data_IF_709877183033
#
_entry.id   IF_709877183033
#
_cell.length_a   1.000
_cell.length_b   1.000
_cell.length_c   1.000
_cell.angle_alpha   90.00
_cell.angle_beta   90.00
_cell.angle_gamma   90.00
#
_symmetry.space_group_name_H-M   'P 1'
#
loop_
_entity.id
_entity.type
_entity.pdbx_description
1 polymer ?
#
# COMPACT_ATOMS: atom_id res chain seq x y z
N UNK A 1 -8.43 -14.57 12.88
CA UNK A 1 -6.99 -14.10 11.77
C UNK A 1 -7.90 -13.87 10.15
N UNK A 2 -8.09 -12.60 9.85
CA UNK A 2 -8.75 -12.69 8.72
C UNK A 2 -7.85 -13.31 7.63
N UNK A 3 -8.42 -13.96 7.13
CA UNK A 3 -7.66 -14.78 5.75
C UNK A 3 -7.40 -14.00 4.72
N UNK A 4 -6.00 -13.11 4.65
CA UNK A 4 -6.10 -12.05 3.79
C UNK A 4 -6.05 -13.00 2.23
N UNK A 5 -5.35 -14.12 2.71
CA UNK A 5 -5.32 -15.25 1.21
C UNK A 5 -6.68 -15.31 0.56
N UNK A 6 -7.85 -15.05 1.54
CA UNK A 6 -9.06 -15.73 1.05
C UNK A 6 -9.56 -14.57 0.65
N UNK A 7 -9.17 -13.07 0.64
CA UNK A 7 -9.51 -11.88 -0.34
C UNK A 7 -9.06 -11.86 -1.72
N UNK A 8 -7.63 -12.26 -1.64
CA UNK A 8 -6.89 -12.16 -2.59
C UNK A 8 -7.20 -13.34 -4.05
N UNK A 9 -7.54 -14.04 -3.18
CA UNK A 9 -8.25 -15.62 -4.11
C UNK A 9 -9.77 -14.99 -4.39
N UNK A 10 -10.19 -14.49 -3.80
CA UNK A 10 -11.90 -14.11 -4.24
C UNK A 10 -12.01 -12.89 -5.17
N UNK A 11 -11.54 -11.99 -5.20
CA UNK A 11 -11.64 -10.87 -5.53
C UNK A 11 -11.19 -10.69 -6.96
N UNK A 12 -10.02 -11.27 -8.10
CA UNK A 12 -9.08 -11.09 -8.94
C UNK A 12 -9.77 -11.44 -10.21
N UNK A 13 -11.14 -10.82 -10.27
CA UNK A 13 -11.60 -11.44 -11.93
C UNK A 13 -11.87 -9.84 -12.40
N UNK A 14 -11.40 -8.92 -11.87
CA UNK A 14 -10.84 -7.36 -12.20
C UNK A 14 -9.72 -7.12 -11.99
N UNK A 15 -8.89 -6.75 -13.05
CA UNK A 15 -7.49 -5.59 -13.26
C UNK A 15 -7.50 -4.22 -13.42
N UNK A 16 -6.95 -3.95 -12.76
CA UNK A 16 -5.87 -3.86 -11.72
C UNK A 16 -7.66 -4.29 -10.54
N UNK A 17 -7.13 -4.59 -9.93
CA UNK A 17 -7.37 -5.14 -8.26
C UNK A 17 -6.86 -3.85 -7.57
N UNK A 18 -7.49 -2.73 -6.68
CA UNK A 18 -7.13 -1.93 -5.96
C UNK A 18 -7.53 -1.98 -4.33
N UNK A 19 -6.43 -2.26 -3.38
CA UNK A 19 -6.57 -2.39 -2.10
C UNK A 19 -6.06 -1.17 -1.21
N UNK A 20 -6.81 0.06 -0.30
CA UNK A 20 -6.08 0.56 -0.01
C UNK A 20 -6.37 0.45 1.73
N UNK A 21 -4.96 0.74 2.41
CA UNK A 21 -5.04 0.20 3.58
C UNK A 21 -4.40 1.43 4.60
N UNK A 22 -5.41 1.41 5.40
CA UNK A 22 -5.81 2.86 6.32
C UNK A 22 -5.53 2.54 8.03
N UNK A 23 -5.49 3.25 8.91
CA UNK A 23 -5.04 2.95 10.20
C UNK A 23 -3.83 3.03 10.33
N UNK A 24 -3.81 2.65 12.18
CA UNK A 24 -2.09 2.20 12.46
C UNK A 24 -1.51 0.76 13.19
N UNK A 25 -0.53 1.21 13.41
CA UNK A 25 -0.26 0.34 14.04
C UNK A 25 -0.05 -1.66 13.09
N UNK A 26 0.56 -2.04 12.12
CA UNK A 26 0.63 -2.88 10.92
C UNK A 26 0.61 -2.50 9.76
N UNK A 27 0.57 -1.23 9.03
CA UNK A 27 0.00 -1.33 7.83
C UNK A 27 1.09 -1.85 6.64
N UNK A 28 2.20 -1.46 7.39
CA UNK A 28 3.24 -2.05 6.50
C UNK A 28 3.56 -3.46 6.35
N UNK A 29 3.43 -4.13 7.33
CA UNK A 29 3.40 -5.42 8.00
C UNK A 29 2.32 -5.98 6.61
N UNK A 30 1.17 -5.18 6.72
CA UNK A 30 -0.27 -6.21 6.33
C UNK A 30 0.08 -5.88 4.56
N UNK A 31 0.58 -5.17 4.36
CA UNK A 31 1.13 -4.82 2.68
C UNK A 31 2.11 -5.68 1.81
N UNK A 32 3.14 -5.54 2.84
CA UNK A 32 3.87 -6.72 2.74
C UNK A 32 3.38 -7.99 2.57
N UNK A 33 3.13 -8.61 3.82
CA UNK A 33 1.79 -9.97 3.21
C UNK A 33 1.27 -10.31 2.26
N UNK A 34 0.33 -9.33 1.74
CA UNK A 34 -0.64 -9.22 0.74
C UNK A 34 -0.09 -9.23 -0.57
N UNK A 35 0.97 -8.35 -0.53
CA UNK A 35 1.88 -8.22 -1.82
C UNK A 35 2.91 -9.70 -2.05
N UNK A 36 3.42 -10.11 -1.24
CA UNK A 36 3.90 -11.54 -1.40
C UNK A 36 3.20 -12.75 -1.67
N UNK A 37 2.17 -12.79 -0.74
CA UNK A 37 0.65 -13.58 -1.17
C UNK A 37 0.62 -13.42 -2.84
N UNK A 38 0.16 -12.50 -3.39
CA UNK A 38 -0.20 -12.01 -4.88
C UNK A 38 0.78 -12.87 -5.51
N UNK A 39 2.30 -12.27 -5.20
CA UNK A 39 3.03 -13.30 -5.69
C UNK A 39 3.17 -14.04 -5.74
N UNK A 40 3.14 -15.23 -5.00
CA UNK A 40 3.35 -16.69 -4.61
C UNK A 40 2.25 -17.32 -5.62
N UNK A 41 1.46 -16.27 -6.08
CA UNK A 41 -0.19 -16.40 -6.98
C UNK A 41 0.50 -16.54 -8.36
N UNK A 42 1.39 -16.25 -8.60
CA UNK A 42 1.82 -15.69 -9.91
C UNK A 42 1.50 -14.85 -10.54
N UNK A 43 1.17 -13.50 -9.64
CA UNK A 43 0.51 -12.18 -10.21
C UNK A 43 1.58 -11.24 -9.58
N UNK A 44 0.89 -10.09 -10.04
CA UNK A 44 2.17 -8.50 -9.99
C UNK A 44 1.20 -7.64 -9.38
N UNK A 45 2.22 -7.42 -8.62
CA UNK A 45 1.75 -6.45 -6.68
C UNK A 45 2.44 -5.39 -7.09
N UNK A 46 1.90 -3.83 -7.19
CA UNK A 46 2.39 -2.40 -7.38
C UNK A 46 2.41 -2.11 -5.76
N UNK A 47 2.79 -1.63 -4.82
CA UNK A 47 2.79 -0.95 -3.84
C UNK A 47 3.05 0.91 -4.17
N UNK A 48 1.83 1.56 -3.59
CA UNK A 48 2.03 2.76 -3.86
C UNK A 48 1.77 3.50 -2.55
N UNK A 49 1.79 4.78 -2.28
CA UNK A 49 1.32 5.95 -1.42
C UNK A 49 0.75 6.65 -1.49
N UNK A 50 -0.22 7.26 -0.86
CA UNK A 50 -0.89 8.66 -1.40
C UNK A 50 -0.81 9.75 0.05
N UNK A 51 0.43 9.39 0.92
CA UNK A 51 0.63 10.29 1.87
C UNK A 51 2.56 9.83 1.62
N UNK A 52 2.59 9.44 2.83
CA UNK A 52 4.46 9.48 3.05
C UNK A 52 4.81 7.73 3.39
N UNK A 53 5.39 7.18 3.41
CA UNK A 53 5.85 6.05 3.32
C UNK A 53 7.73 5.96 3.15
N UNK A 54 7.81 5.05 3.96
CA UNK A 54 9.61 4.19 4.15
C UNK A 54 9.79 3.61 3.28
N UNK A 55 10.92 4.03 2.37
CA UNK A 55 11.42 3.12 0.84
C UNK A 55 11.76 1.89 1.65
N UNK A 56 11.36 0.82 1.18
CA UNK A 56 11.89 -0.58 1.73
C UNK A 56 13.05 -0.75 1.09
N UNK A 57 13.55 -1.97 1.77
CA UNK A 57 15.09 -2.42 1.49
C UNK A 57 14.88 -3.29 0.22
N UNK A 58 13.44 -3.79 -0.21
CA UNK A 58 13.65 -5.05 -1.44
C UNK A 58 12.30 -4.13 -2.54
N UNK A 59 12.77 -4.91 -3.46
CA UNK A 59 11.47 -4.33 -4.33
C UNK A 59 11.40 -2.66 -4.81
N UNK A 60 11.92 -1.90 -4.37
CA UNK A 60 12.12 -0.61 -4.16
C UNK A 60 12.50 -0.50 -5.99
N UNK A 61 11.34 0.63 -6.93
CA UNK A 61 11.81 1.33 -7.95
C UNK A 61 11.72 2.96 -7.32
N UNK A 62 11.53 3.21 -6.42
CA UNK A 62 11.07 4.99 -6.19
C UNK A 62 12.47 5.73 -6.92
N UNK A 63 11.58 6.73 -7.39
CA UNK A 63 12.86 7.71 -7.93
C UNK A 63 12.93 7.04 -9.17
N UNK A 64 12.65 5.86 -10.08
CA UNK A 64 13.18 5.34 -11.34
C UNK A 64 11.80 6.04 -12.40
N UNK A 65 12.09 5.70 -14.04
CA UNK A 65 10.99 5.80 -14.48
C UNK A 65 9.61 5.19 -14.39
N UNK A 66 8.60 5.52 -14.96
CA UNK A 66 7.76 4.22 -14.95
C UNK A 66 7.87 2.81 -15.92
N UNK A 67 8.74 2.91 -17.08
CA UNK A 67 8.84 1.90 -17.29
C UNK A 67 9.93 1.01 -16.85
N UNK A 68 10.76 1.23 -16.21
CA UNK A 68 11.75 0.66 -15.32
C UNK A 68 11.53 -0.14 -14.01
N UNK A 69 10.20 0.83 -13.33
CA UNK A 69 9.05 0.63 -12.33
C UNK A 69 8.31 -1.06 -13.04
N UNK A 70 7.58 -0.58 -14.33
CA UNK A 70 6.77 -1.90 -14.63
C UNK A 70 7.75 -3.44 -15.10
N UNK A 71 9.33 -2.85 -15.78
CA UNK A 71 9.95 -3.73 -15.83
C UNK A 71 10.27 -4.80 -14.70
N UNK A 72 10.69 -3.99 -13.38
CA UNK A 72 10.65 -5.04 -12.65
C UNK A 72 9.74 -5.19 -11.81
N UNK A 73 8.83 -4.62 -11.62
CA UNK A 73 7.26 -5.54 -11.16
C UNK A 73 7.08 -6.91 -12.17
N UNK A 74 7.29 -6.64 -13.35
CA UNK A 74 7.53 -8.05 -14.40
C UNK A 74 8.42 -9.34 -13.82
N UNK A 75 9.25 -8.60 -13.70
CA UNK A 75 10.53 -9.55 -13.28
C UNK A 75 10.30 -9.98 -11.74
N UNK A 76 10.28 -9.14 -10.97
CA UNK A 76 10.40 -9.51 -9.41
C UNK A 76 8.93 -9.87 -8.78
N UNK A 77 7.84 -9.35 -9.23
CA UNK A 77 6.55 -10.08 -9.41
C UNK A 77 5.73 -9.01 -8.06
N UNK A 78 6.91 -7.97 -7.18
CA UNK A 78 6.18 -7.12 -6.75
C UNK A 78 7.23 -6.01 -6.88
N UNK A 79 6.69 -4.71 -7.13
CA UNK A 79 7.74 -3.28 -7.03
C UNK A 79 6.83 -2.14 -5.91
N UNK A 80 7.97 -1.78 -5.32
CA UNK A 80 7.28 -0.28 -4.52
C UNK A 80 7.58 1.20 -5.50
N UNK A 81 6.88 1.65 -5.87
CA UNK A 81 7.16 3.12 -7.16
C UNK A 81 6.29 4.37 -6.13
N UNK A 82 7.21 5.43 -6.65
CA UNK A 82 6.84 6.98 -6.14
C UNK A 82 7.94 7.54 -6.29
N UNK A 83 7.56 9.15 -6.28
CA UNK A 83 8.49 9.94 -6.32
C UNK A 83 9.59 9.62 -4.83
N UNK A 84 10.55 10.42 -4.80
CA UNK A 84 11.23 11.28 -3.97
C UNK A 84 10.61 11.79 -3.01
N UNK A 85 10.51 11.83 -1.46
CA UNK A 85 9.77 12.95 -0.38
C UNK A 85 10.97 13.50 -0.47
N UNK A 86 11.21 15.02 0.09
CA UNK A 86 11.97 15.89 0.44
C UNK A 86 12.83 15.53 1.65
N UNK A 87 11.45 14.52 2.80
CA UNK A 87 12.18 13.89 3.83
C UNK A 87 13.25 12.50 3.40
N UNK A 88 14.34 12.68 4.01
CA UNK A 88 15.18 11.42 3.33
C UNK A 88 14.51 10.28 3.74
N UNK A 89 14.55 9.02 2.93
CA UNK A 89 14.25 7.72 2.76
C UNK A 89 12.78 7.30 3.29
N UNK A 90 12.33 8.45 2.43
CA UNK A 90 10.69 8.40 2.13
C UNK A 90 10.29 8.54 1.10
N UNK A 91 9.35 7.89 0.16
CA UNK A 91 8.45 7.85 -1.04
C UNK A 91 7.31 8.73 -0.70
N UNK A 92 6.97 9.26 -1.69
CA UNK A 92 5.60 9.51 -1.97
C UNK A 92 4.92 9.21 -2.94
N UNK A 93 3.50 10.25 -3.30
CA UNK A 93 2.53 9.58 -4.07
C UNK A 93 3.53 9.50 -5.59
N UNK A 94 2.93 8.70 -6.80
CA UNK A 94 3.99 8.61 -7.76
C UNK A 94 3.66 9.82 -8.98
N UNK A 95 2.21 10.40 -8.48
CA UNK A 95 1.72 11.27 -9.61
C UNK A 95 0.26 10.53 -10.15
N UNK A 96 -0.30 11.18 -11.00
CA UNK A 96 -1.26 10.54 -12.17
C UNK A 96 -0.62 9.60 -12.76
N UNK A 97 0.16 10.50 -13.44
CA UNK A 97 0.82 9.42 -14.55
C UNK A 97 1.29 8.39 -13.67
N UNK A 98 2.15 8.04 -13.11
CA UNK A 98 2.70 7.29 -12.91
C UNK A 98 1.90 6.11 -12.28
N UNK A 99 0.69 6.75 -11.34
CA UNK A 99 -0.04 5.83 -10.58
C UNK A 99 -0.73 5.30 -11.85
N UNK A 100 -1.49 5.60 -13.27
CA UNK A 100 -1.92 4.98 -14.18
C UNK A 100 -0.88 4.07 -14.32
N UNK A 101 -0.11 4.35 -15.46
CA UNK A 101 1.39 3.45 -15.65
C UNK A 101 0.94 2.21 -15.15
N UNK A 102 1.04 2.46 -13.66
CA UNK A 102 1.48 1.01 -12.59
C UNK A 102 -0.03 0.45 -12.67
N UNK A 103 -1.39 0.85 -12.80
CA UNK A 103 -2.43 0.29 -12.23
C UNK A 103 -2.62 -0.40 -13.75
N UNK A 104 -2.43 -0.35 -14.95
CA UNK A 104 -2.12 -0.60 -16.31
C UNK A 104 -1.17 -2.13 -16.33
N UNK A 105 -0.42 -2.41 -15.62
CA UNK A 105 0.80 -3.35 -15.67
C UNK A 105 0.37 -4.28 -14.53
N UNK A 106 0.16 -3.82 -13.21
CA UNK A 106 -0.16 -4.92 -11.86
C UNK A 106 -2.04 -5.68 -12.17
N UNK A 107 -2.00 -6.42 -11.53
CA UNK A 107 -2.83 -7.43 -11.34
C UNK A 107 -3.65 -7.32 -9.92
N UNK A 108 -2.60 -6.59 -8.62
CA UNK A 108 -3.02 -5.68 -7.59
C UNK A 108 -1.99 -4.47 -7.09
N UNK A 109 -3.34 -3.95 -6.67
CA UNK A 109 -2.46 -2.33 -6.25
C UNK A 109 -2.93 -2.45 -5.14
N UNK A 110 -1.88 -1.88 -3.94
CA UNK A 110 -1.50 -1.89 -3.04
C UNK A 110 -1.33 -0.28 -2.57
N UNK A 111 -2.19 0.16 -1.97
CA UNK A 111 -2.31 1.89 -1.29
C UNK A 111 -2.27 2.08 0.03
N UNK A 112 -0.76 2.60 0.64
CA UNK A 112 -1.07 3.13 1.76
C UNK A 112 -1.86 4.36 1.84
N UNK A 113 -2.99 4.88 2.24
CA UNK A 113 -3.60 6.04 2.26
C UNK A 113 -3.72 6.85 3.44
N UNK A 114 -3.05 6.39 4.55
CA UNK A 114 -2.68 7.08 5.60
C UNK A 114 -1.65 7.09 6.21
N UNK A 115 -1.09 8.48 6.88
CA UNK A 115 -0.05 8.32 7.63
C UNK A 115 0.03 8.27 9.24
N UNK A 116 0.15 6.92 9.87
CA UNK A 116 -0.15 6.44 11.20
C UNK A 116 1.00 7.46 12.23
N UNK A 117 1.71 7.78 11.80
CA UNK A 117 2.96 8.54 12.81
C UNK A 117 3.13 7.49 13.70
N UNK A 118 3.68 6.30 13.68
CA UNK A 118 3.95 5.35 14.98
C UNK A 118 2.67 5.36 15.60
N UNK A 119 1.40 5.27 15.74
CA UNK A 119 0.53 5.39 16.66
C UNK A 119 -0.41 4.04 16.45
N UNK A 120 -0.44 3.40 17.31
CA UNK A 120 -1.28 2.32 17.70
C UNK A 120 -2.91 2.23 16.93
N UNK A 121 -3.13 3.56 17.14
CA UNK A 121 -4.76 3.50 16.86
C UNK A 121 -4.82 5.04 15.96
N UNK A 122 -5.29 5.47 15.14
CA UNK A 122 -5.45 6.30 14.19
C UNK A 122 -7.17 6.70 14.22
N UNK A 123 -7.73 7.65 14.76
CA UNK A 123 -9.04 8.14 14.18
C UNK A 123 -8.80 8.90 12.33
N UNK A 124 -9.39 8.91 12.17
CA UNK A 124 -9.62 9.58 10.60
C UNK A 124 -10.20 10.94 10.65
N UNK A 125 -9.05 11.77 10.32
CA UNK A 125 -9.08 13.71 10.15
C UNK A 125 -9.43 13.43 8.83
N UNK A 126 -10.81 13.33 8.54
CA UNK A 126 -11.32 13.47 7.12
C UNK A 126 -11.55 14.64 6.09
N UNK A 127 -10.61 15.76 7.20
CA UNK A 127 -10.38 16.97 6.07
C UNK A 127 -8.57 16.75 5.59
N UNK A 128 -8.09 16.22 5.79
CA UNK A 128 -6.91 15.43 5.37
C UNK A 128 -6.39 14.13 4.84
N UNK A 129 -6.65 12.94 6.14
CA UNK A 129 -6.06 11.91 5.46
C UNK A 129 -7.59 10.74 5.93
N UNK A 130 -8.13 9.59 5.54
CA UNK A 130 -7.11 9.18 4.52
C UNK A 130 -7.30 9.76 3.39
N UNK A 131 -6.28 9.49 2.22
CA UNK A 131 -6.49 9.78 0.69
C UNK A 131 -6.55 8.81 0.16
N UNK A 132 -8.21 8.20 0.23
CA UNK A 132 -8.25 7.03 -0.37
C UNK A 132 -8.45 7.51 -2.19
N UNK A 133 -7.78 6.79 -3.32
CA UNK A 133 -8.10 7.10 -4.31
C UNK A 133 -9.24 6.53 -4.87
N UNK A 134 -10.41 6.85 -5.68
CA UNK A 134 -11.53 6.88 -5.92
C UNK A 134 -11.95 5.38 -6.93
N UNK A 135 -10.85 5.00 -7.67
CA UNK A 135 -10.83 3.84 -8.00
C UNK A 135 -10.33 2.55 -6.73
N UNK A 136 -10.47 2.59 -6.02
CA UNK A 136 -9.83 1.96 -4.86
C UNK A 136 -11.48 0.53 -4.20
N UNK A 137 -11.00 -0.78 -4.87
CA UNK A 137 -11.80 -1.68 -4.78
C UNK A 137 -12.33 -2.28 -3.25
N UNK A 138 -11.46 -2.36 -2.59
CA UNK A 138 -11.78 -2.76 -1.06
C UNK A 138 -10.86 -2.08 -0.16
N UNK A 139 -10.94 -2.12 0.91
CA UNK A 139 -11.14 -1.22 2.14
C UNK A 139 -10.38 -1.94 3.08
N UNK A 140 -8.84 -2.32 3.95
CA UNK A 140 -8.51 -2.47 5.12
C UNK A 140 -8.11 -1.44 6.27
N UNK A 141 -8.96 -1.68 7.18
CA UNK A 141 -8.65 -1.05 8.57
C UNK A 141 -7.86 -1.16 8.92
N UNK A 142 -6.35 -1.44 9.81
CA UNK A 142 -5.40 -2.14 10.83
C UNK A 142 -5.57 -1.01 12.03
N UNK A 143 -5.94 -1.95 13.00
CA UNK A 143 -5.79 -1.50 13.85
C UNK A 143 -4.29 -2.04 15.13
N UNK A 144 -3.47 -1.39 15.48
CA UNK A 144 -2.17 -2.04 16.58
C UNK A 144 -3.12 -3.00 17.48
N UNK A 145 -2.72 -3.97 18.16
CA UNK A 145 -2.71 -4.84 19.18
C UNK A 145 -2.53 -4.53 20.59
N UNK A 146 -1.41 -3.28 20.63
CA UNK A 146 -0.71 -2.61 21.55
C UNK A 146 -1.71 -1.65 22.08
N UNK A 147 -3.24 -1.20 21.73
CA UNK A 147 -4.01 -0.62 21.83
C UNK A 147 -5.06 -1.24 22.53
N UNK A 148 -5.17 -2.73 22.63
CA UNK A 148 -6.26 -3.06 23.19
C UNK A 148 -5.84 -3.18 24.59
N UNK A 149 -7.15 -2.79 25.25
CA UNK A 149 -7.37 -2.35 26.98
C UNK A 149 -6.69 -1.23 27.14
N UNK A 150 -6.01 -0.35 26.37
CA UNK A 150 -5.58 1.02 26.91
C UNK A 150 -6.74 2.01 26.79
N UNK A 151 -7.27 3.26 27.69
CA UNK A 151 -7.98 3.70 27.22
C UNK A 151 -7.70 4.61 26.09
N UNK A 152 -9.48 5.58 25.78
CA UNK A 152 -8.74 6.28 24.55
C UNK A 152 -8.48 7.36 24.82
N UNK A 153 -7.02 7.86 25.55
CA UNK A 153 -6.38 8.76 26.02
C UNK A 153 -5.02 8.41 25.82
N UNK A 154 -4.75 7.24 25.96
CA UNK A 154 -3.56 6.78 25.88
C UNK A 154 -2.80 5.86 24.92
N UNK A 155 -3.36 6.19 23.43
CA UNK A 155 -3.17 5.41 22.24
C UNK A 155 -3.07 6.72 21.15
#
# INVERSE_FOLDING_TARGET
MLDVVAIVRTTVSKKPFIISVIGAGGKTTCIERIAEEVRRQGKKAAVVTTTHMWIPEKYSAVGRSWEESVKQMKEEGIVYCGLTAESEGKMVFPGQEGYQAICSAADVVLVEADGAKEMPVKFPDWSREPVIPENTDEIILVFGLSALGRPPGEV
#
